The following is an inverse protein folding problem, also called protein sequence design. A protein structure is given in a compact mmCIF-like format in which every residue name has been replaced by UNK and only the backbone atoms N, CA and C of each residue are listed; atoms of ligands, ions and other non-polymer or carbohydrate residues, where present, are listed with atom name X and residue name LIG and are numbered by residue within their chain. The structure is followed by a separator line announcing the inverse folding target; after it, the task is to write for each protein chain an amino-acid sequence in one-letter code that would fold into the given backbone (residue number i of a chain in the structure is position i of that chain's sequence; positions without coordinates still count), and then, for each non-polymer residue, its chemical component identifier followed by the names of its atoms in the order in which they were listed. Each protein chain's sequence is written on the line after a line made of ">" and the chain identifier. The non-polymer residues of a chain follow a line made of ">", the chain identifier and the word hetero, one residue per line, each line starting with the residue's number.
data_IF_136937547477
#
_entry.id   IF_136937547477
#
_cell.length_a   1.000
_cell.length_b   1.000
_cell.length_c   1.000
_cell.angle_alpha   90.00
_cell.angle_beta   90.00
_cell.angle_gamma   90.00
#
_symmetry.space_group_name_H-M   'P 1'
#
loop_
_entity.id
_entity.type
_entity.pdbx_description
1 polymer ?
#
# COMPACT_ATOMS: atom_id res chain seq x y z
N UNK A 1 -4.32 -13.52 -29.20
CA UNK A 1 -4.62 -12.04 -27.75
C UNK A 1 -3.41 -11.70 -27.27
N UNK A 2 -3.08 -10.26 -27.68
CA UNK A 2 -1.57 -9.62 -27.05
C UNK A 2 -2.29 -9.58 -25.59
N UNK A 3 -1.95 -10.15 -25.22
CA UNK A 3 -1.36 -9.95 -22.98
C UNK A 3 -1.70 -8.43 -23.23
N UNK A 4 -2.92 -8.06 -22.60
CA UNK A 4 -3.07 -6.61 -22.16
C UNK A 4 -2.25 -6.36 -20.88
N UNK A 5 -1.21 -5.31 -21.41
CA UNK A 5 -0.03 -5.38 -20.25
C UNK A 5 -1.07 -4.25 -19.27
N UNK A 6 -1.07 -4.44 -17.76
CA UNK A 6 -1.72 -3.24 -17.09
C UNK A 6 -1.29 -2.45 -16.63
N UNK A 7 -1.17 -1.23 -16.96
CA UNK A 7 -0.79 -0.24 -16.91
C UNK A 7 -0.57 0.47 -15.11
N UNK A 8 0.86 0.12 -14.98
CA UNK A 8 1.18 0.79 -14.10
C UNK A 8 1.29 2.03 -13.28
N UNK A 9 0.09 2.84 -13.53
CA UNK A 9 0.10 4.15 -13.97
C UNK A 9 -0.63 4.44 -12.36
N UNK A 10 -1.29 3.76 -11.99
CA UNK A 10 -2.09 4.30 -10.39
C UNK A 10 -0.85 3.90 -9.26
N UNK A 11 0.03 2.76 -9.66
CA UNK A 11 0.74 2.01 -8.51
C UNK A 11 2.18 3.20 -8.52
N UNK A 12 2.39 3.88 -9.65
CA UNK A 12 3.78 4.22 -9.67
C UNK A 12 3.04 5.94 -8.83
N UNK A 13 1.72 6.39 -9.24
CA UNK A 13 1.27 7.29 -8.45
C UNK A 13 1.37 7.46 -7.03
N UNK A 14 0.83 5.99 -6.94
CA UNK A 14 0.62 6.17 -5.03
C UNK A 14 2.24 6.27 -4.70
N UNK A 15 3.03 5.63 -4.80
CA UNK A 15 4.58 5.32 -4.71
C UNK A 15 5.05 7.21 -4.80
N UNK A 16 5.12 7.74 -5.45
CA UNK A 16 5.32 9.28 -6.22
C UNK A 16 4.28 10.31 -4.61
N UNK A 17 2.83 9.81 -4.67
CA UNK A 17 2.00 10.24 -3.80
C UNK A 17 2.38 10.32 -2.00
N UNK A 18 3.24 9.27 -2.11
CA UNK A 18 3.37 8.90 -0.49
C UNK A 18 4.48 9.78 -0.14
N UNK A 19 5.31 10.23 -1.16
CA UNK A 19 6.93 10.86 -0.36
C UNK A 19 6.38 12.49 -0.49
N UNK A 20 5.02 12.58 -1.55
CA UNK A 20 4.68 14.37 -1.38
C UNK A 20 3.79 14.36 0.27
N UNK A 21 2.74 13.32 0.65
CA UNK A 21 2.58 13.16 1.67
C UNK A 21 3.25 13.19 2.63
N UNK A 22 4.24 12.54 2.42
CA UNK A 22 5.48 12.63 3.72
C UNK A 22 6.11 13.63 3.79
N UNK A 23 6.53 14.53 3.08
CA UNK A 23 6.61 16.05 2.53
C UNK A 23 6.04 16.97 3.13
N UNK A 24 4.93 16.58 2.85
CA UNK A 24 3.24 17.72 3.51
C UNK A 24 2.95 17.59 5.02
N UNK A 25 2.85 16.54 5.31
CA UNK A 25 2.30 16.04 6.47
C UNK A 25 3.39 15.73 7.56
N UNK A 26 4.19 15.91 7.44
CA UNK A 26 5.91 15.50 8.65
C UNK A 26 5.26 15.58 10.17
N UNK A 27 4.95 16.95 10.07
CA UNK A 27 4.47 17.21 11.66
C UNK A 27 3.31 16.74 12.65
N UNK A 28 2.20 16.06 11.03
CA UNK A 28 0.77 15.49 11.55
C UNK A 28 0.79 14.41 11.62
N UNK A 29 2.10 13.41 11.08
CA UNK A 29 1.98 11.66 11.09
C UNK A 29 3.10 11.01 12.15
N UNK A 30 2.39 10.26 12.90
CA UNK A 30 2.86 9.55 14.14
C UNK A 30 4.02 8.89 13.35
N UNK A 31 4.96 8.83 13.98
CA UNK A 31 6.14 7.61 13.42
C UNK A 31 7.05 7.67 12.68
N UNK A 32 6.73 9.54 12.47
CA UNK A 32 7.80 9.95 11.07
C UNK A 32 9.04 10.08 11.04
N UNK A 33 9.71 9.58 10.41
CA UNK A 33 11.22 9.64 10.23
C UNK A 33 12.38 10.04 9.08
N UNK A 34 12.85 10.81 9.58
CA UNK A 34 13.75 11.54 8.12
C UNK A 34 14.12 10.25 7.19
N UNK A 35 15.05 9.77 7.77
CA UNK A 35 15.55 8.95 7.23
C UNK A 35 14.74 7.56 6.18
N UNK A 36 13.26 7.86 7.09
CA UNK A 36 12.52 7.05 5.83
C UNK A 36 12.26 7.82 5.00
N UNK A 37 11.77 9.27 5.09
CA UNK A 37 11.05 10.09 4.44
C UNK A 37 12.91 10.09 2.87
N UNK A 38 14.03 10.30 3.19
CA UNK A 38 15.19 9.72 2.47
C UNK A 38 15.11 8.86 1.83
N UNK A 39 14.84 7.76 2.47
CA UNK A 39 14.93 6.57 1.38
C UNK A 39 13.55 6.25 0.39
N UNK A 40 12.50 7.01 1.10
CA UNK A 40 11.34 7.00 0.10
C UNK A 40 11.66 7.89 -1.44
N UNK A 41 12.28 9.00 -0.70
CA UNK A 41 12.69 10.18 -2.20
C UNK A 41 13.65 9.26 -2.95
N UNK A 42 14.75 8.72 -2.25
CA UNK A 42 15.42 8.39 -3.26
C UNK A 42 15.11 7.07 -4.05
N UNK A 43 14.28 6.24 -3.17
CA UNK A 43 13.38 5.07 -3.84
C UNK A 43 12.59 5.54 -5.20
N UNK A 44 11.68 6.61 -5.28
CA UNK A 44 10.97 7.57 -6.18
C UNK A 44 12.11 8.29 -7.12
N UNK A 45 13.30 8.51 -6.83
CA UNK A 45 14.49 9.42 -7.71
C UNK A 45 14.28 8.36 -9.12
N UNK A 46 14.88 6.61 -8.64
CA UNK A 46 14.90 5.71 -8.96
C UNK A 46 13.42 4.86 -9.86
N UNK A 47 12.82 5.43 -9.20
CA UNK A 47 11.86 4.28 -9.85
C UNK A 47 11.60 5.32 -11.24
N UNK A 48 11.22 6.82 -11.10
CA UNK A 48 11.21 7.75 -12.18
C UNK A 48 11.96 7.65 -13.11
N UNK A 49 12.98 7.36 -13.32
CA UNK A 49 14.35 7.09 -13.79
C UNK A 49 13.55 5.77 -14.53
N UNK A 50 13.95 4.42 -13.78
CA UNK A 50 13.48 3.54 -14.40
C UNK A 50 12.71 3.63 -15.63
N UNK A 51 11.14 3.84 -14.87
CA UNK A 51 10.48 3.92 -15.53
C UNK A 51 10.01 4.66 -17.23
N UNK A 52 11.21 5.88 -17.15
CA UNK A 52 11.51 6.51 -18.67
C UNK A 52 12.48 5.14 -19.38
N UNK A 53 12.90 4.26 -18.87
CA UNK A 53 13.33 3.27 -19.66
C UNK A 53 12.66 2.56 -20.84
N UNK A 54 13.35 2.50 -21.81
CA UNK A 54 12.47 1.77 -23.13
C UNK A 54 11.85 0.32 -22.82
N UNK A 55 12.26 -0.20 -21.79
CA UNK A 55 11.79 -1.77 -21.24
C UNK A 55 10.45 -1.76 -20.39
N UNK A 56 10.40 -0.63 -19.71
CA UNK A 56 9.48 -0.12 -18.96
C UNK A 56 8.28 0.81 -19.34
N UNK A 57 8.58 1.65 -20.17
CA UNK A 57 7.91 2.73 -20.96
C UNK A 57 6.54 2.44 -21.02
N UNK A 58 6.51 1.19 -21.67
CA UNK A 58 5.24 0.77 -22.16
C UNK A 58 4.17 0.00 -21.21
N UNK A 59 4.35 -0.11 -19.93
CA UNK A 59 3.69 0.15 -18.55
C UNK A 59 3.41 1.36 -18.03
N UNK A 60 3.32 2.07 -18.69
CA UNK A 60 2.83 3.39 -18.52
C UNK A 60 1.98 3.88 -19.68
N UNK A 61 0.59 5.10 -19.34
CA UNK A 61 -0.20 5.21 -20.43
C UNK A 61 0.62 6.70 -21.25
N UNK A 62 0.38 6.81 -22.06
CA UNK A 62 0.51 8.51 -22.45
C UNK A 62 0.81 9.93 -21.50
N UNK A 63 -0.49 9.86 -21.03
CA UNK A 63 -0.81 10.60 -20.41
C UNK A 63 0.22 10.64 -18.71
N UNK A 64 0.12 9.56 -18.38
CA UNK A 64 0.97 9.41 -16.86
C UNK A 64 2.61 9.50 -16.82
N UNK A 65 3.37 9.63 -17.63
CA UNK A 65 4.08 9.82 -18.18
C UNK A 65 4.50 10.93 -18.05
N UNK A 66 4.02 11.96 -17.80
CA UNK A 66 4.18 13.41 -17.71
C UNK A 66 4.33 13.58 -16.06
N UNK A 67 3.93 13.18 -15.32
CA UNK A 67 3.46 12.54 -13.77
C UNK A 67 4.77 12.42 -13.23
N UNK A 68 5.69 11.90 -13.99
CA UNK A 68 6.90 11.07 -13.70
C UNK A 68 8.05 12.51 -13.73
N UNK A 69 7.63 13.61 -14.51
CA UNK A 69 8.31 14.87 -14.31
C UNK A 69 7.87 16.17 -13.30
N UNK A 70 6.78 15.60 -12.25
CA UNK A 70 6.17 16.25 -11.39
C UNK A 70 7.44 16.45 -10.45
N UNK A 71 7.58 17.36 -9.45
CA UNK A 71 7.82 17.16 -8.37
C UNK A 71 7.03 16.14 -6.95
N UNK A 72 7.13 15.35 -5.97
CA UNK A 72 6.14 14.61 -5.24
C UNK A 72 5.79 15.34 -4.81
N UNK A 73 5.48 16.34 -4.21
CA UNK A 73 4.37 17.75 -3.34
C UNK A 73 3.61 18.36 -4.55
N UNK A 74 4.21 18.78 -5.36
CA UNK A 74 3.00 19.19 -6.77
C UNK A 74 2.17 17.72 -6.76
N UNK A 75 2.46 16.87 -7.04
CA UNK A 75 1.68 14.87 -7.63
C UNK A 75 1.09 15.13 -6.62
N UNK A 76 0.98 14.92 -5.41
CA UNK A 76 0.17 14.66 -4.50
C UNK A 76 -0.85 15.51 -3.88
N UNK A 77 -0.69 16.95 -4.30
CA UNK A 77 -1.91 17.95 -4.04
C UNK A 77 -2.94 17.70 -5.21
N UNK A 78 -2.18 17.29 -6.44
CA UNK A 78 -3.29 16.97 -7.55
C UNK A 78 -4.11 15.36 -7.44
N UNK A 79 -3.47 14.21 -6.46
CA UNK A 79 -3.75 13.88 -6.10
C UNK A 79 -5.14 13.82 -4.88
N UNK A 80 -4.74 14.72 -4.34
CA UNK A 80 -5.89 15.15 -3.11
C UNK A 80 -6.74 16.48 -3.91
N UNK A 81 -6.81 16.49 -4.73
CA UNK A 81 -7.89 17.39 -5.48
C UNK A 81 -8.85 16.23 -6.48
N UNK A 82 -8.24 15.42 -7.07
CA UNK A 82 -8.69 14.37 -7.90
C UNK A 82 -9.64 13.12 -7.63
N UNK A 83 -8.64 12.53 -6.24
CA UNK A 83 -9.17 11.21 -5.65
C UNK A 83 -9.89 12.02 -4.51
N UNK A 84 -10.02 11.34 -3.34
CA UNK A 84 -10.71 11.73 -1.93
C UNK A 84 -9.60 12.28 -1.45
N UNK A 85 -10.26 13.52 -0.45
CA UNK A 85 -9.40 14.80 -0.02
C UNK A 85 -8.68 13.94 1.02
N UNK A 86 -6.98 14.54 0.97
CA UNK A 86 -5.78 14.30 1.43
C UNK A 86 -5.50 12.77 1.28
N UNK A 87 -6.00 12.51 0.23
CA UNK A 87 -5.52 10.80 -0.27
C UNK A 87 -3.98 10.72 -0.39
N UNK A 88 -3.08 11.73 -0.19
CA UNK A 88 -1.56 12.02 0.11
C UNK A 88 -1.26 11.40 1.44
N UNK A 89 -1.90 12.13 2.27
CA UNK A 89 -1.63 11.92 3.86
C UNK A 89 -2.07 10.13 3.97
N UNK A 90 -3.05 9.89 3.70
CA UNK A 90 -3.65 8.63 4.01
C UNK A 90 -1.84 7.69 3.19
N UNK A 91 -1.83 7.79 1.99
CA UNK A 91 -0.73 6.88 2.08
C UNK A 91 0.34 6.91 2.95
N UNK A 92 0.83 8.43 3.23
CA UNK A 92 1.85 8.47 4.22
C UNK A 92 1.54 7.85 5.39
N UNK A 93 0.39 7.80 5.67
CA UNK A 93 -0.09 7.14 7.25
C UNK A 93 0.03 5.57 6.98
N UNK A 94 -0.72 5.16 5.71
CA UNK A 94 -0.69 3.81 5.86
C UNK A 94 0.91 3.23 5.85
N UNK A 95 1.72 3.25 5.23
CA UNK A 95 3.39 3.14 4.81
C UNK A 95 3.79 3.38 6.61
N UNK A 96 3.95 4.24 7.16
CA UNK A 96 4.10 4.06 8.75
C UNK A 96 3.82 3.33 9.47
N UNK A 97 2.17 3.26 9.62
CA UNK A 97 1.44 2.40 10.71
C UNK A 97 1.59 0.88 9.95
N UNK A 98 2.10 0.89 8.70
CA UNK A 98 2.23 -0.74 8.81
C UNK A 98 3.76 -1.12 9.08
N UNK A 99 4.72 -0.37 8.56
CA UNK A 99 6.01 -0.09 9.34
C UNK A 99 6.19 -0.68 10.33
N UNK A 100 5.19 0.25 11.74
CA UNK A 100 5.56 0.27 13.03
C UNK A 100 4.72 -0.89 13.42
N UNK A 101 3.73 -1.42 12.66
CA UNK A 101 3.15 -2.43 13.18
C UNK A 101 3.75 -4.05 12.65
N UNK A 102 4.74 -4.01 11.77
CA UNK A 102 5.70 -4.58 11.89
C UNK A 102 7.27 -4.66 12.87
N UNK A 103 7.31 -3.30 13.24
CA UNK A 103 8.55 -3.24 14.04
C UNK A 103 8.11 -3.77 15.46
N UNK A 104 6.37 -3.68 16.04
CA UNK A 104 6.12 -3.75 16.80
C UNK A 104 5.87 -5.59 17.22
N UNK A 105 5.15 -6.18 16.37
CA UNK A 105 5.14 -7.67 15.95
C UNK A 105 5.83 -8.48 15.95
N UNK A 106 6.59 -8.38 14.68
CA UNK A 106 7.50 -9.09 13.64
C UNK A 106 8.54 -9.71 15.25
N UNK A 107 8.55 -11.10 15.34
CA UNK A 107 9.42 -12.02 16.67
C UNK A 107 10.43 -11.76 15.15
N UNK A 108 12.03 -12.46 15.92
CA UNK A 108 12.85 -12.54 15.29
C UNK A 108 12.58 -14.03 14.12
N UNK A 109 13.56 -13.51 12.81
CA UNK A 109 13.17 -14.12 11.68
C UNK A 109 11.64 -14.27 11.09
N UNK A 110 10.99 -14.04 11.56
CA UNK A 110 9.55 -13.68 11.02
C UNK A 110 9.66 -13.45 9.48
N UNK A 111 8.62 -14.54 9.28
CA UNK A 111 8.39 -13.81 7.60
C UNK A 111 7.37 -13.07 7.42
N UNK A 112 7.41 -11.78 6.41
CA UNK A 112 6.31 -10.96 6.36
C UNK A 112 5.67 -11.45 4.91
N UNK A 113 4.51 -11.46 4.72
CA UNK A 113 3.99 -11.64 3.56
C UNK A 113 3.35 -10.23 3.07
N UNK A 114 3.73 -10.08 2.27
CA UNK A 114 3.11 -8.95 1.54
C UNK A 114 2.32 -8.84 0.45
N UNK A 115 1.10 -8.58 0.63
CA UNK A 115 0.01 -8.95 -0.64
C UNK A 115 -0.38 -8.14 -1.21
N UNK A 116 0.11 -7.76 -2.55
CA UNK A 116 -0.22 -6.46 -3.47
C UNK A 116 0.35 -5.27 -3.29
N UNK A 117 2.02 -5.20 -2.46
CA UNK A 117 2.99 -4.18 -2.49
C UNK A 117 2.74 -3.36 -3.49
N UNK A 118 2.65 -3.38 -4.65
CA UNK A 118 3.11 -2.45 -5.80
C UNK A 118 4.02 -1.64 -6.15
N UNK A 119 4.16 -0.96 -5.81
CA UNK A 119 5.63 -0.15 -6.31
C UNK A 119 5.84 0.86 -5.12
N UNK A 120 5.16 0.69 -3.77
CA UNK A 120 5.96 0.98 -1.98
C UNK A 120 6.87 -0.31 -2.01
N UNK A 121 8.03 1.26 -1.45
CA UNK A 121 9.19 0.40 -0.69
C UNK A 121 9.30 0.63 0.73
N UNK A 122 8.02 0.26 1.29
CA UNK A 122 8.01 -0.13 2.77
C UNK A 122 8.44 -1.28 3.19
N UNK A 123 8.64 -2.75 2.62
CA UNK A 123 9.48 -3.22 2.75
C UNK A 123 10.57 -3.65 3.14
N UNK A 124 11.45 -2.64 2.03
CA UNK A 124 12.88 -2.47 2.27
C UNK A 124 12.80 -1.46 3.83
N UNK A 125 11.95 -0.59 3.78
CA UNK A 125 12.49 0.66 4.86
C UNK A 125 12.35 -0.76 6.26
N UNK A 126 11.48 -1.37 6.13
CA UNK A 126 11.54 -2.34 7.21
C UNK A 126 12.48 -3.17 7.46
N UNK A 127 12.80 -4.01 6.33
CA UNK A 127 14.51 -4.68 6.28
C UNK A 127 15.66 -4.09 6.78
N UNK A 128 15.57 -2.77 6.23
CA UNK A 128 16.84 -1.64 6.99
C UNK A 128 16.81 -1.65 8.79
N UNK A 129 15.71 -1.77 9.36
CA UNK A 129 15.65 -1.54 10.55
C UNK A 129 15.12 -2.94 11.43
N UNK A 130 14.93 -4.33 10.36
CA UNK A 130 14.89 -5.26 10.64
C UNK A 130 15.14 -6.42 9.95
N UNK A 131 16.58 -6.66 10.02
CA UNK A 131 17.52 -7.30 8.57
C UNK A 131 17.07 -8.74 9.04
N UNK A 132 16.68 -8.81 10.17
CA UNK A 132 16.77 -10.45 10.32
C UNK A 132 15.05 -11.28 9.54
N UNK A 133 13.87 -10.46 9.59
CA UNK A 133 13.29 -10.91 8.90
C UNK A 133 13.17 -11.24 7.55
N UNK A 134 12.40 -11.85 7.00
CA UNK A 134 12.42 -12.60 5.51
C UNK A 134 10.73 -11.49 4.74
N UNK A 135 11.06 -11.16 3.53
CA UNK A 135 9.87 -10.67 2.78
C UNK A 135 9.62 -10.61 1.95
N UNK A 136 8.04 -11.68 1.76
CA UNK A 136 7.67 -12.59 0.78
C UNK A 136 6.48 -11.74 0.13
N UNK A 137 6.97 -11.28 -1.15
CA UNK A 137 5.93 -10.01 -1.78
C UNK A 137 5.06 -11.18 -3.42
N UNK A 138 4.02 -10.73 -3.36
CA UNK A 138 2.91 -11.36 -4.21
C UNK A 138 2.43 -9.83 -4.99
N UNK A 139 2.28 -9.95 -6.11
CA UNK A 139 2.04 -8.58 -7.09
C UNK A 139 1.96 -9.49 -8.14
N UNK A 140 1.66 -8.72 -9.35
CA UNK A 140 1.73 -9.02 -11.12
C UNK A 140 3.03 -8.83 -11.33
N UNK A 141 3.37 -9.96 -12.37
CA UNK A 141 4.93 -10.15 -13.20
C UNK A 141 5.89 -8.67 -13.31
N UNK A 142 4.98 -7.62 -13.88
CA UNK A 142 4.84 -6.43 -14.08
C UNK A 142 5.91 -5.36 -13.15
N UNK A 143 4.92 -5.51 -12.20
CA UNK A 143 5.16 -4.85 -10.64
C UNK A 143 6.19 -5.26 -10.26
N UNK A 144 6.69 -6.63 -10.13
CA UNK A 144 7.70 -7.52 -9.73
C UNK A 144 8.48 -7.00 -10.58
N UNK A 145 8.99 -6.80 -11.71
CA UNK A 145 10.07 -6.43 -12.64
C UNK A 145 10.64 -5.01 -12.31
N UNK A 146 9.54 -4.10 -12.43
CA UNK A 146 9.99 -2.76 -11.92
C UNK A 146 10.45 -2.84 -11.07
N UNK A 147 10.04 -3.28 -9.60
CA UNK A 147 10.25 -2.93 -8.23
C UNK A 147 11.72 -3.71 -8.34
N UNK A 148 12.05 -4.87 -8.72
CA UNK A 148 13.31 -5.35 -8.68
C UNK A 148 14.47 -4.42 -9.69
N UNK A 149 14.18 -3.81 -10.82
CA UNK A 149 15.00 -2.83 -11.40
C UNK A 149 15.42 -1.84 -10.65
N UNK A 150 14.27 -0.94 -9.95
CA UNK A 150 14.71 0.00 -8.67
C UNK A 150 15.46 -1.11 -7.60
N UNK A 151 15.42 -1.82 -6.85
CA UNK A 151 16.18 -2.50 -5.79
C UNK A 151 17.74 -2.40 -6.34
N UNK A 152 17.59 -3.02 -7.41
CA UNK A 152 18.85 -3.56 -7.85
C UNK A 152 19.75 -2.08 -8.12
N UNK A 153 18.99 -1.09 -8.72
CA UNK A 153 20.08 0.23 -8.91
C UNK A 153 20.19 1.02 -7.31
N UNK A 154 19.82 0.39 -6.11
CA UNK A 154 19.50 0.98 -4.89
C UNK A 154 20.89 -0.02 -4.17
N UNK A 155 21.16 -0.95 -4.75
CA UNK A 155 21.96 -1.91 -3.99
C UNK A 155 20.85 -3.04 -3.05
N UNK A 156 19.98 -3.23 -3.30
CA UNK A 156 19.25 -3.78 -2.02
C UNK A 156 18.30 -5.20 -2.46
N UNK A 157 18.54 -6.08 -1.17
CA UNK A 157 18.03 -7.16 -1.18
C UNK A 157 16.69 -7.43 -1.91
N UNK A 158 16.48 -8.12 -3.13
CA UNK A 158 15.46 -8.43 -3.82
C UNK A 158 14.23 -9.21 -2.81
N UNK A 159 13.17 -8.97 -2.45
CA UNK A 159 12.36 -10.00 -1.65
C UNK A 159 12.07 -11.22 -2.52
N UNK A 160 11.20 -12.28 -1.95
CA UNK A 160 11.07 -13.76 -2.55
C UNK A 160 9.63 -13.19 -3.03
N UNK A 161 9.65 -13.25 -4.87
CA UNK A 161 8.44 -12.80 -5.47
C UNK A 161 7.44 -13.96 -5.77
N UNK A 162 6.08 -13.67 -5.46
CA UNK A 162 5.13 -15.25 -5.47
C UNK A 162 5.14 -15.97 -5.20
N UNK A 163 6.16 -16.41 -4.14
CA UNK A 163 6.72 -17.67 -3.20
C UNK A 163 5.92 -17.41 -1.58
N UNK A 164 5.45 -18.52 -1.03
CA UNK A 164 4.90 -18.82 0.31
C UNK A 164 6.38 -19.54 0.82
N UNK A 165 6.20 -19.02 2.26
CA UNK A 165 7.61 -19.85 2.95
C UNK A 165 6.87 -20.84 3.26
N UNK A 166 8.08 -22.17 2.85
CA UNK A 166 7.37 -23.30 3.05
C UNK A 166 6.55 -24.19 4.43
N UNK A 167 6.56 -23.54 5.24
CA UNK A 167 5.29 -23.14 6.09
C UNK A 167 5.20 -22.09 6.76
N UNK A 168 3.92 -21.17 6.80
CA UNK A 168 3.56 -20.00 7.61
C UNK A 168 3.28 -20.61 9.57
N UNK A 169 4.25 -19.53 10.13
CA UNK A 169 3.70 -20.26 11.58
C UNK A 169 2.97 -18.87 12.17
N UNK A 170 1.50 -19.60 12.30
CA UNK A 170 0.66 -18.97 12.92
C UNK A 170 0.56 -17.48 13.58
N UNK A 171 1.49 -17.72 14.73
CA UNK A 171 2.03 -17.03 15.74
C UNK A 171 3.04 -16.02 15.67
N UNK A 172 3.72 -16.16 14.49
CA UNK A 172 5.18 -15.86 14.84
C UNK A 172 5.26 -14.58 13.12
N UNK A 173 4.26 -15.37 12.20
CA UNK A 173 4.63 -14.35 10.70
C UNK A 173 3.44 -13.42 10.78
N UNK A 174 3.65 -12.96 9.55
CA UNK A 174 2.89 -11.27 9.47
C UNK A 174 2.28 -11.12 8.10
N UNK A 175 1.26 -10.83 8.12
CA UNK A 175 0.24 -10.64 6.69
C UNK A 175 -0.20 -9.12 6.62
N UNK A 176 0.59 -8.65 5.19
CA UNK A 176 0.47 -7.12 5.12
C UNK A 176 -0.55 -7.11 3.94
N UNK A 177 -1.16 -5.89 3.55
CA UNK A 177 -1.66 -5.67 1.99
C UNK A 177 -2.45 -4.54 2.54
N UNK A 178 -1.81 -3.51 1.61
CA UNK A 178 -2.37 -2.20 1.25
C UNK A 178 -2.31 -2.00 -0.01
N UNK A 179 -3.73 -1.72 -0.20
CA UNK A 179 -4.08 -0.93 -1.08
C UNK A 179 -4.50 -1.88 -2.37
N UNK A 180 -4.66 -3.42 -1.88
CA UNK A 180 -5.00 -4.31 -2.85
C UNK A 180 -6.47 -5.22 -2.75
N UNK A 181 -6.82 -4.88 -1.75
CA UNK A 181 -8.57 -5.84 -1.80
C UNK A 181 -9.40 -5.01 -2.29
N UNK A 182 -9.22 -3.65 -2.39
CA UNK A 182 -10.14 -2.92 -3.13
C UNK A 182 -10.37 -3.18 -4.86
N UNK A 183 -9.25 -4.37 -5.52
CA UNK A 183 -9.31 -5.08 -6.74
C UNK A 183 -9.74 -6.11 -6.72
N UNK A 184 -10.45 -6.92 -5.12
CA UNK A 184 -11.21 -7.66 -5.39
C UNK A 184 -12.61 -7.77 -4.90
N UNK A 185 -13.46 -8.38 -5.61
CA UNK A 185 -14.76 -8.33 -5.10
C UNK A 185 -15.06 -9.12 -3.88
N UNK A 186 -16.71 -8.67 -3.09
CA UNK A 186 -16.74 -8.77 -1.73
C UNK A 186 -16.30 -10.40 -1.56
N UNK A 187 -16.70 -11.35 -2.92
CA UNK A 187 -16.80 -12.59 -2.22
C UNK A 187 -15.29 -13.15 -2.34
N UNK A 188 -14.37 -12.60 -3.20
CA UNK A 188 -12.90 -12.96 -3.04
C UNK A 188 -12.73 -12.52 -2.32
N UNK A 189 -12.66 -11.13 -1.59
CA UNK A 189 -12.38 -10.67 -0.82
C UNK A 189 -12.32 -11.12 0.62
N UNK A 190 -13.96 -11.65 0.81
CA UNK A 190 -14.06 -12.18 2.24
C UNK A 190 -13.68 -13.51 2.12
N UNK A 191 -13.21 -14.42 1.21
CA UNK A 191 -12.55 -15.89 1.21
C UNK A 191 -11.41 -15.31 1.43
N UNK A 192 -10.51 -14.38 1.10
CA UNK A 192 -9.15 -14.27 1.35
C UNK A 192 -9.18 -13.79 3.17
N UNK A 193 -9.99 -12.75 3.49
CA UNK A 193 -9.99 -12.71 4.84
C UNK A 193 -9.85 -13.89 5.57
N UNK A 194 -10.82 -14.39 5.20
CA UNK A 194 -10.83 -16.15 6.12
C UNK A 194 -10.07 -16.80 5.76
N UNK A 195 -9.59 -16.96 4.66
CA UNK A 195 -8.37 -18.00 4.33
C UNK A 195 -6.86 -17.47 5.39
N UNK A 196 -6.41 -15.85 5.26
CA UNK A 196 -5.74 -15.59 5.66
C UNK A 196 -5.83 -15.04 7.27
N UNK A 197 -7.04 -15.17 7.44
CA UNK A 197 -7.15 -15.31 8.66
C UNK A 197 -7.08 -16.00 9.69
N UNK A 198 -7.30 -17.83 9.24
CA UNK A 198 -6.90 -18.93 9.47
C UNK A 198 -5.29 -19.37 9.50
N UNK A 199 -4.61 -18.32 8.37
CA UNK A 199 -3.02 -18.77 8.57
C UNK A 199 -1.89 -18.23 9.16
N UNK A 200 -2.68 -16.78 9.83
CA UNK A 200 -1.54 -15.55 10.70
C UNK A 200 -2.42 -15.07 11.63
N UNK A 201 -1.92 -15.07 12.09
CA UNK A 201 -1.96 -14.06 13.85
C UNK A 201 -2.05 -12.19 13.82
N UNK A 202 -0.76 -12.54 13.24
CA UNK A 202 -0.92 -11.12 13.19
C UNK A 202 -0.76 -10.61 11.87
N UNK A 203 -2.03 -9.59 11.10
CA UNK A 203 -2.15 -8.94 9.69
C UNK A 203 -2.62 -7.84 10.16
N UNK A 204 -1.93 -7.23 9.23
CA UNK A 204 -2.56 -5.36 8.79
C UNK A 204 -3.00 -5.23 7.81
N UNK A 205 -4.05 -5.15 8.00
CA UNK A 205 -4.97 -5.32 6.14
C UNK A 205 -5.90 -3.72 5.61
N UNK A 206 -5.36 -3.33 5.01
CA UNK A 206 -6.08 -2.17 4.19
C UNK A 206 -7.67 -2.73 3.79
N UNK A 207 -8.83 -1.69 3.98
CA UNK A 207 -10.02 -2.20 3.65
C UNK A 207 -10.65 -0.81 3.35
N UNK A 208 -11.00 -0.62 2.30
CA UNK A 208 -11.71 0.39 1.80
C UNK A 208 -13.47 0.46 2.66
N UNK A 209 -13.56 1.29 2.64
CA UNK A 209 -15.09 1.60 2.94
C UNK A 209 -15.89 2.21 1.58
N UNK A 210 -17.56 1.78 1.65
CA UNK A 210 -17.97 1.22 0.11
C UNK A 210 -18.29 2.83 -0.37
N UNK A 211 -17.98 3.88 0.72
CA UNK A 211 -18.35 5.41 0.20
C UNK A 211 -17.08 5.54 -0.51
N UNK A 212 -16.02 5.26 -0.25
CA UNK A 212 -14.80 5.75 -0.52
C UNK A 212 -14.37 4.92 -2.10
N UNK A 213 -14.76 3.97 -2.25
CA UNK A 213 -15.03 2.72 -3.36
C UNK A 213 -15.56 3.75 -4.43
N UNK A 214 -16.75 4.11 -3.94
CA UNK A 214 -17.72 5.37 -4.76
C UNK A 214 -17.06 6.11 -4.88
N UNK A 215 -16.32 6.76 -4.86
CA UNK A 215 -15.91 8.61 -4.58
C UNK A 215 -14.36 8.28 -5.91
N UNK A 216 -13.79 7.19 -5.65
CA UNK A 216 -12.61 6.96 -6.18
C UNK A 216 -12.98 6.13 -7.36
N UNK A 217 -14.10 5.64 -7.84
CA UNK A 217 -14.36 5.09 -9.30
C UNK A 217 -14.01 5.35 -10.10
N UNK A 218 -15.14 6.99 -10.18
CA UNK A 218 -14.55 7.29 -11.80
C UNK A 218 -13.34 7.69 -12.03
N UNK A 219 -12.34 8.34 -10.89
CA UNK A 219 -11.06 8.37 -11.48
C UNK A 219 -10.49 7.16 -11.77
N UNK A 220 -10.37 6.45 -11.00
CA UNK A 220 -9.40 4.57 -11.56
C UNK A 220 -10.21 3.99 -12.41
N UNK A 221 -11.89 3.72 -12.95
CA UNK A 221 -12.35 4.01 -14.31
C UNK A 221 -11.52 4.41 -15.40
N UNK A 222 -11.17 5.88 -15.01
CA UNK A 222 -10.53 7.07 -16.11
C UNK A 222 -8.99 6.53 -16.13
N UNK A 223 -8.71 5.37 -15.15
CA UNK A 223 -6.95 4.97 -15.11
C UNK A 223 -6.55 3.60 -15.67
N UNK A 224 -7.62 3.08 -15.90
CA UNK A 224 -8.17 2.13 -16.80
C UNK A 224 -8.20 0.38 -15.94
N UNK A 225 -8.32 1.22 -14.76
CA UNK A 225 -8.41 -0.34 -13.21
C UNK A 225 -9.89 0.00 -12.93
N UNK A 226 -10.54 -0.75 -12.32
CA UNK A 226 -11.96 -1.18 -11.62
C UNK A 226 -11.39 -1.18 -9.83
N UNK A 227 -12.15 -0.39 -9.19
CA UNK A 227 -12.64 -0.73 -7.62
C UNK A 227 -14.09 -1.32 -7.50
N UNK A 228 -13.71 -3.31 -7.04
CA UNK A 228 -14.90 -3.28 -6.91
C UNK A 228 -15.87 -3.24 -6.01
N UNK A 229 -14.88 -2.99 -4.70
CA UNK A 229 -15.99 -3.43 -3.53
C UNK A 229 -14.83 -2.99 -1.99
N UNK A 230 -15.96 -2.44 -1.36
CA UNK A 230 -15.10 -2.09 0.03
C UNK A 230 -16.41 -2.65 1.20
N UNK A 231 -15.78 -2.70 2.23
CA UNK A 231 -16.48 -3.01 3.48
C UNK A 231 -17.37 -1.78 4.44
N UNK A 232 -18.12 -2.14 5.05
CA UNK A 232 -19.26 -1.73 6.09
C UNK A 232 -18.08 -2.45 7.47
N UNK A 233 -17.95 -1.52 8.34
CA UNK A 233 -17.32 -2.47 9.82
C UNK A 233 -18.86 -3.32 9.99
N UNK A 234 -20.14 -2.98 9.96
CA UNK A 234 -21.34 -4.39 10.36
C UNK A 234 -20.96 -5.74 9.50
N UNK A 235 -21.03 -5.37 8.06
CA UNK A 235 -20.57 -6.09 7.43
C UNK A 235 -19.04 -7.13 7.46
N UNK A 236 -17.84 -6.52 8.08
CA UNK A 236 -16.85 -7.35 8.17
C UNK A 236 -16.97 -8.28 9.48
N UNK A 237 -17.67 -7.20 10.64
CA UNK A 237 -18.13 -8.00 11.78
C UNK A 237 -18.98 -9.54 11.74
N UNK A 238 -20.07 -9.37 10.86
CA UNK A 238 -20.93 -10.75 10.23
C UNK A 238 -19.52 -11.24 9.76
N UNK A 239 -19.07 -11.29 8.70
CA UNK A 239 -18.26 -11.87 7.89
C UNK A 239 -17.18 -12.97 8.63
N UNK A 240 -16.22 -12.28 9.65
CA UNK A 240 -15.36 -12.69 10.54
C UNK A 240 -15.51 -13.37 11.46
N UNK A 241 -16.83 -12.92 12.05
CA UNK A 241 -17.60 -13.27 13.81
C UNK A 241 -16.91 -12.96 14.69
N UNK A 242 -17.84 -13.24 15.74
CA UNK A 242 -16.82 -12.52 17.13
C UNK A 242 -15.44 -13.70 17.73
N UNK A 243 -15.25 -14.71 16.85
CA UNK A 243 -14.34 -15.36 17.36
C UNK A 243 -12.85 -15.36 16.89
N UNK A 244 -12.89 -14.16 16.01
CA UNK A 244 -11.45 -13.24 15.30
C UNK A 244 -11.22 -12.38 16.70
N UNK A 245 -10.36 -11.88 17.59
CA UNK A 245 -10.45 -10.57 17.75
C UNK A 245 -9.68 -9.55 16.53
N UNK A 246 -10.24 -8.72 16.21
CA UNK A 246 -9.43 -7.93 15.29
C UNK A 246 -10.05 -6.59 15.46
N UNK A 247 -9.21 -5.78 15.54
CA UNK A 247 -9.19 -4.23 15.90
C UNK A 247 -9.10 -3.38 14.30
N UNK A 248 -10.44 -2.70 14.26
CA UNK A 248 -10.46 -1.62 13.15
C UNK A 248 -10.29 -0.34 13.59
N UNK A 249 -9.03 -0.07 13.10
CA UNK A 249 -8.27 1.41 13.58
C UNK A 249 -8.94 2.06 12.18
N UNK A 250 -9.61 3.24 12.45
CA UNK A 250 -9.75 3.98 11.62
C UNK A 250 -9.03 5.17 11.77
N UNK A 251 -8.20 6.21 10.61
CA UNK A 251 -7.35 6.26 10.34
C UNK A 251 -6.86 7.91 11.20
N UNK A 252 -7.81 8.38 11.16
CA UNK A 252 -8.19 10.13 11.61
C UNK A 252 -8.39 10.29 13.07
N UNK A 253 -8.23 9.13 13.59
CA UNK A 253 -7.76 9.74 14.96
C UNK A 253 -6.73 10.56 15.98
N UNK A 254 -6.00 10.79 15.14
CA UNK A 254 -4.46 11.95 15.92
C UNK A 254 -4.21 13.11 15.01
N UNK A 255 -4.97 13.50 13.83
CA UNK A 255 -4.83 14.70 12.98
C UNK A 255 -4.90 15.97 14.05
N UNK A 256 -3.82 16.89 13.77
CA UNK A 256 -4.05 17.49 14.11
C UNK A 256 -4.84 18.92 13.82
N UNK A 257 -4.47 18.58 12.70
CA UNK A 257 -5.29 20.05 11.62
C UNK A 257 -7.05 18.90 11.63
N UNK A 258 -7.83 19.89 12.19
CA UNK A 258 -9.37 19.58 12.33
C UNK A 258 -10.04 19.25 11.06
N UNK A 259 -9.67 20.04 9.61
CA UNK A 259 -9.90 19.74 8.13
C UNK A 259 -9.77 18.36 7.73
N UNK A 260 -8.51 18.03 7.69
CA UNK A 260 -7.80 16.66 7.54
C UNK A 260 -8.71 15.49 8.44
N UNK A 261 -8.87 15.58 9.79
CA UNK A 261 -9.25 14.78 10.55
C UNK A 261 -10.81 14.37 10.20
N UNK A 262 -11.31 15.73 9.68
CA UNK A 262 -13.40 15.66 9.38
C UNK A 262 -13.62 14.64 7.94
N UNK A 263 -12.53 15.27 6.97
CA UNK A 263 -12.28 14.48 5.81
C UNK A 263 -11.66 13.45 5.53
N UNK A 264 -11.09 13.07 6.96
CA UNK A 264 -10.63 11.20 6.27
C UNK A 264 -11.51 10.60 7.06
N UNK A 265 -12.70 11.31 8.18
CA UNK A 265 -13.40 10.63 8.97
C UNK A 265 -14.69 9.85 8.07
N UNK A 266 -14.80 11.15 6.68
CA UNK A 266 -15.93 10.05 6.07
C UNK A 266 -15.35 9.71 4.99
N UNK A 267 -14.31 9.19 4.36
CA UNK A 267 -13.35 9.25 3.62
C UNK A 267 -12.89 7.70 3.89
N UNK A 268 -12.86 7.00 4.75
CA UNK A 268 -11.84 6.30 5.69
C UNK A 268 -12.22 5.05 5.25
N UNK A 269 -11.05 4.85 4.62
CA UNK A 269 -10.34 3.49 5.06
C UNK A 269 -10.30 2.58 5.78
N UNK A 270 -10.40 1.36 6.70
CA UNK A 270 -10.25 0.53 7.69
C UNK A 270 -8.91 -0.25 7.84
N UNK A 271 -8.30 -0.40 9.11
CA UNK A 271 -7.46 -1.11 9.16
C UNK A 271 -7.87 -2.45 9.57
N UNK A 272 -7.52 -3.71 9.15
CA UNK A 272 -8.16 -4.89 9.94
C UNK A 272 -6.93 -4.92 10.78
N UNK A 273 -6.64 -5.17 11.72
CA UNK A 273 -5.18 -5.13 12.87
C UNK A 273 -5.69 -6.35 13.77
N UNK A 274 -4.92 -7.52 13.44
CA UNK A 274 -5.25 -8.27 14.41
C UNK A 274 -3.27 -8.95 15.14
#
# INVERSE_FOLDING_TARGET
>A
MADKKYPLDITVACSIGLEGGLARFKDDLPNFSKDDFDFVHEWNRNLKKTMKEPEFKEYMTATYRILLHLPAVTLSKIIDKLAVPYRSYYYAKRFLDAAHFVYERAEQNANIIDFGRGLSPWGHVVKQNRPDVQMYTFDKSETNSVFSAVSDKLNLPTPHFNEMPAAPVFDKDIFVSLGTFVYLDNAEQAAKLKETSAQFKNMFIELDKPNAVQQDKELVNNLGTEYNAGFSRQELTKLLGTQIPFELKEIGGRVKDARVANALKTATEMFLVR
#
